data_IF_391798513655
#
_entry.id   IF_391798513655
#
_cell.length_a   1.000
_cell.length_b   1.000
_cell.length_c   1.000
_cell.angle_alpha   90.00
_cell.angle_beta   90.00
_cell.angle_gamma   90.00
#
_symmetry.space_group_name_H-M   'P 1'
#
loop_
_entity.id
_entity.type
_entity.pdbx_description
1 polymer ?
#
# COMPACT_ATOMS: atom_id res chain seq x y z
N UNK A 1 -14.34 -4.43 25.63
CA UNK A 1 -14.26 -3.82 23.81
C UNK A 1 -13.44 -5.38 23.71
N UNK A 2 -14.50 -5.50 22.37
CA UNK A 2 -13.40 -7.03 21.73
C UNK A 2 -12.00 -5.91 20.62
N UNK A 3 -11.08 -6.70 21.03
CA UNK A 3 -9.89 -6.27 19.54
C UNK A 3 -10.40 -6.42 18.51
N UNK A 4 -9.74 -5.51 17.46
CA UNK A 4 -10.13 -5.65 16.15
C UNK A 4 -9.24 -6.21 15.12
N UNK A 5 -9.13 -6.74 14.48
CA UNK A 5 -8.09 -8.09 13.73
C UNK A 5 -6.81 -6.99 13.63
N UNK A 6 -7.06 -5.74 13.34
CA UNK A 6 -5.76 -4.99 12.71
C UNK A 6 -4.21 -4.77 14.61
N UNK A 7 -5.59 -4.68 15.48
CA UNK A 7 -4.89 -5.33 16.91
C UNK A 7 -4.36 -6.21 17.37
N UNK A 8 -4.82 -7.03 16.72
CA UNK A 8 -4.17 -8.76 16.65
C UNK A 8 -2.84 -9.57 16.41
N UNK A 9 -2.64 -8.81 15.38
CA UNK A 9 -1.10 -8.52 14.95
C UNK A 9 -0.18 -8.44 16.23
N UNK A 10 0.49 -9.48 15.97
CA UNK A 10 2.10 -8.71 16.55
C UNK A 10 3.33 -7.82 15.59
N UNK A 11 2.95 -6.59 16.00
CA UNK A 11 3.33 -5.82 15.49
C UNK A 11 4.92 -5.33 15.65
N UNK A 12 5.70 -6.64 16.71
CA UNK A 12 6.97 -6.26 17.32
C UNK A 12 7.71 -7.66 16.05
N UNK A 13 6.98 -8.37 16.23
CA UNK A 13 7.82 -9.70 14.84
C UNK A 13 7.25 -8.90 13.59
N UNK A 14 6.02 -8.21 12.87
CA UNK A 14 6.08 -7.81 11.61
C UNK A 14 6.98 -7.27 10.90
N UNK A 15 7.33 -7.92 9.72
CA UNK A 15 8.32 -7.38 9.34
C UNK A 15 8.17 -6.99 7.49
N UNK A 16 8.62 -5.79 6.96
CA UNK A 16 7.78 -5.16 5.74
C UNK A 16 7.61 -6.33 4.49
N UNK A 17 6.39 -6.71 3.88
CA UNK A 17 5.77 -7.54 3.35
C UNK A 17 4.46 -7.03 2.37
N UNK A 18 3.43 -8.38 2.15
CA UNK A 18 2.21 -8.09 1.12
C UNK A 18 1.44 -8.90 2.24
N UNK A 19 0.41 -8.50 3.06
CA UNK A 19 -0.15 -9.27 3.91
C UNK A 19 -2.05 -9.09 3.38
N UNK A 20 -2.59 -10.45 3.52
CA UNK A 20 -3.96 -10.42 3.73
C UNK A 20 -4.23 -10.16 5.14
N UNK A 21 -4.64 -8.73 5.17
CA UNK A 21 -5.23 -8.65 6.44
C UNK A 21 -6.77 -9.07 6.59
N UNK A 22 -7.86 -8.86 6.32
CA UNK A 22 -8.97 -9.49 6.45
C UNK A 22 -9.86 -9.64 4.91
N UNK A 23 -10.45 -10.59 4.71
CA UNK A 23 -11.72 -10.50 3.92
C UNK A 23 -13.23 -10.38 4.28
N UNK A 24 -13.75 -9.31 4.26
CA UNK A 24 -14.64 -9.19 4.24
C UNK A 24 -15.86 -9.14 3.27
N UNK A 25 -17.08 -9.81 3.32
CA UNK A 25 -18.41 -9.95 2.58
C UNK A 25 -19.64 -9.08 3.03
N UNK A 26 -19.67 -8.30 1.62
CA UNK A 26 -20.57 -7.34 1.38
C UNK A 26 -21.53 -7.55 0.91
N UNK A 27 -23.06 -7.87 1.21
CA UNK A 27 -24.14 -8.12 0.24
C UNK A 27 -23.47 -9.45 -0.28
N UNK A 28 -22.74 -10.21 0.14
CA UNK A 28 -22.78 -11.78 -0.58
C UNK A 28 -21.55 -11.83 -1.14
N UNK A 29 -20.44 -10.32 -1.29
CA UNK A 29 -19.40 -9.95 -2.21
C UNK A 29 -18.07 -9.56 -1.09
N UNK A 30 -17.01 -10.41 -1.45
CA UNK A 30 -15.80 -10.50 -1.13
C UNK A 30 -14.95 -9.30 -1.19
N UNK A 31 -14.32 -8.40 -0.41
CA UNK A 31 -13.74 -7.63 -0.45
C UNK A 31 -11.65 -7.62 0.12
N UNK A 32 -11.49 -7.99 -0.43
CA UNK A 32 -9.90 -8.31 0.25
C UNK A 32 -9.42 -7.53 0.82
N UNK A 33 -8.31 -6.65 1.76
CA UNK A 33 -8.18 -5.92 2.43
C UNK A 33 -6.49 -6.06 2.45
N UNK A 34 -5.50 -5.73 2.26
CA UNK A 34 -3.87 -6.02 1.78
C UNK A 34 -3.53 -4.97 2.86
N UNK A 35 -2.41 -5.40 3.50
CA UNK A 35 -1.82 -4.40 4.37
C UNK A 35 -0.17 -4.73 3.20
N UNK A 36 -0.17 -3.49 3.22
CA UNK A 36 1.47 -3.38 2.05
C UNK A 36 2.13 -2.75 3.13
N UNK A 37 2.91 -3.51 3.83
CA UNK A 37 3.94 -2.85 5.23
C UNK A 37 5.33 -2.89 4.36
N UNK A 38 5.93 -1.27 4.38
CA UNK A 38 6.78 -1.07 3.34
C UNK A 38 7.66 -0.80 4.74
N UNK A 39 7.80 -0.40 6.31
CA UNK A 39 8.53 -0.34 6.74
C UNK A 39 8.44 -0.94 7.99
N UNK A 40 9.39 -1.51 9.13
CA UNK A 40 9.39 -3.01 10.02
C UNK A 40 8.51 -1.69 11.34
N UNK A 41 7.40 -1.69 11.79
CA UNK A 41 7.08 -0.96 13.10
C UNK A 41 7.59 -1.18 14.23
N UNK A 42 7.79 -0.14 14.83
CA UNK A 42 8.44 0.19 16.08
C UNK A 42 10.10 0.15 16.08
N UNK A 43 10.44 0.13 14.46
CA UNK A 43 12.37 -0.86 14.49
C UNK A 43 12.89 0.41 13.12
N UNK A 44 12.39 0.69 12.15
CA UNK A 44 12.41 1.74 11.68
C UNK A 44 11.80 2.78 11.92
N UNK A 45 12.45 4.12 11.43
CA UNK A 45 11.87 5.48 10.59
C UNK A 45 10.62 5.39 9.99
N UNK A 46 9.79 5.74 10.56
CA UNK A 46 8.15 5.69 9.73
C UNK A 46 8.32 6.75 8.67
N UNK A 47 7.34 6.64 7.66
CA UNK A 47 7.54 7.67 6.34
C UNK A 47 6.97 8.95 7.02
N UNK A 48 7.39 9.67 6.49
CA UNK A 48 6.72 11.40 6.24
C UNK A 48 5.40 11.41 5.72
N UNK A 49 4.73 12.13 5.69
CA UNK A 49 3.36 12.66 5.58
C UNK A 49 3.53 12.65 3.74
N UNK A 50 4.53 13.88 3.22
CA UNK A 50 4.32 14.30 2.05
C UNK A 50 4.91 13.16 1.23
N UNK A 51 5.89 12.53 1.64
CA UNK A 51 6.05 10.60 0.60
C UNK A 51 4.61 9.94 0.50
N UNK A 52 3.90 10.01 1.65
CA UNK A 52 3.07 9.08 1.70
C UNK A 52 2.30 9.49 0.52
N UNK A 53 1.99 10.52 1.27
CA UNK A 53 0.80 11.47 -0.09
C UNK A 53 1.12 11.75 -1.12
N UNK A 54 2.46 12.13 -1.86
CA UNK A 54 2.69 11.29 -3.22
C UNK A 54 2.53 9.94 -3.51
N UNK A 55 2.51 8.90 -2.82
CA UNK A 55 2.83 7.70 -2.89
C UNK A 55 1.03 7.41 -2.99
N UNK A 56 0.39 8.03 -2.64
CA UNK A 56 -1.27 7.15 -2.18
C UNK A 56 -1.91 8.17 -3.74
N UNK A 57 -1.09 9.15 -4.13
CA UNK A 57 -1.77 9.72 -5.39
C UNK A 57 -1.13 9.10 -6.71
N UNK A 58 -0.27 8.79 -6.39
CA UNK A 58 0.71 7.79 -7.68
C UNK A 58 -0.21 6.76 -8.03
N UNK A 59 -0.43 6.06 -6.65
CA UNK A 59 -0.66 4.67 -6.86
C UNK A 59 -2.50 4.23 -7.23
N UNK A 60 -3.71 5.49 -6.66
CA UNK A 60 -4.15 5.56 -6.89
C UNK A 60 -5.01 6.01 -8.70
N UNK A 61 -3.52 6.94 -8.66
CA UNK A 61 -4.39 6.92 -10.10
C UNK A 61 -3.55 5.83 -11.12
N UNK A 62 -2.54 5.08 -10.63
CA UNK A 62 -2.15 4.06 -11.58
C UNK A 62 -2.98 3.07 -11.32
N UNK A 63 -3.70 2.56 -10.31
CA UNK A 63 -4.51 1.76 -10.13
C UNK A 63 -5.93 1.67 -10.63
N UNK A 64 -6.32 2.64 -10.54
CA UNK A 64 -7.71 3.52 -11.37
C UNK A 64 -7.60 3.31 -12.83
N UNK A 65 -6.03 3.57 -13.17
CA UNK A 65 -6.07 3.40 -14.72
C UNK A 65 -5.45 1.75 -15.39
N UNK A 66 -5.35 0.94 -14.54
CA UNK A 66 -4.87 -0.58 -14.72
C UNK A 66 -5.96 -1.09 -15.56
N UNK A 67 -5.83 -1.83 -16.97
CA UNK A 67 -6.45 -2.75 -17.36
C UNK A 67 -7.27 -3.60 -16.88
N UNK A 68 -6.61 -4.08 -15.77
CA UNK A 68 -7.41 -5.29 -15.36
C UNK A 68 -8.30 -4.80 -13.88
N UNK A 69 -7.19 -4.21 -13.09
CA UNK A 69 -7.50 -3.55 -11.81
C UNK A 69 -8.40 -2.32 -11.55
N UNK A 70 -8.62 -1.57 -12.99
CA UNK A 70 -9.79 0.03 -12.37
C UNK A 70 -11.01 -0.38 -11.87
N UNK A 71 -11.39 -1.84 -12.49
CA UNK A 71 -13.25 -1.66 -11.65
C UNK A 71 -13.28 -2.68 -10.62
N UNK A 72 -11.64 -3.29 -9.88
CA UNK A 72 -11.96 -4.44 -8.57
C UNK A 72 -11.35 -3.29 -7.68
N UNK A 73 -10.43 -2.23 -7.80
CA UNK A 73 -9.89 -1.22 -7.30
C UNK A 73 -11.59 -0.43 -6.04
N UNK A 74 -10.81 -0.76 -4.79
CA UNK A 74 -12.25 -0.13 -4.15
C UNK A 74 -11.27 1.38 -3.28
N UNK A 75 -10.34 1.24 -2.68
CA UNK A 75 -9.57 2.16 -1.97
C UNK A 75 -8.12 1.57 -2.14
N UNK A 76 -7.58 2.71 -1.95
CA UNK A 76 -5.96 2.64 -1.99
C UNK A 76 -5.59 4.05 -0.77
N UNK A 77 -4.95 3.64 0.52
CA UNK A 77 -4.57 5.09 1.30
C UNK A 77 -3.58 4.23 2.16
N UNK A 78 -3.14 5.67 3.36
CA UNK A 78 -2.11 5.07 4.00
C UNK A 78 -2.65 4.83 5.47
N UNK A 79 -1.81 4.09 6.26
CA UNK A 79 -1.81 4.21 7.68
C UNK A 79 -1.86 4.71 8.13
N UNK A 80 -2.28 5.15 9.48
CA UNK A 80 -1.98 6.60 10.19
C UNK A 80 -1.03 6.10 11.53
N UNK A 81 -0.53 4.78 11.33
CA UNK A 81 0.95 4.65 11.58
C UNK A 81 2.04 5.15 10.89
N UNK A 82 1.71 5.20 9.60
CA UNK A 82 2.53 5.52 8.71
C UNK A 82 3.85 4.52 8.55
N UNK A 83 3.35 3.42 8.90
CA UNK A 83 4.43 2.24 8.43
C UNK A 83 3.97 1.55 6.93
N UNK A 84 2.79 1.76 6.33
CA UNK A 84 2.55 1.06 4.90
C UNK A 84 1.15 2.03 4.63
N UNK A 85 0.42 1.00 4.05
CA UNK A 85 -0.52 1.25 3.16
C UNK A 85 -1.78 0.75 3.09
N UNK A 86 -2.81 0.59 3.04
CA UNK A 86 -4.41 -0.14 2.70
C UNK A 86 -4.43 0.00 1.51
N UNK A 87 -4.33 -1.74 0.53
CA UNK A 87 -4.81 -1.67 -0.77
C UNK A 87 -6.48 -2.62 -0.25
N UNK A 88 -7.47 -1.81 -1.07
CA UNK A 88 -9.24 -2.76 -1.08
C UNK A 88 -9.54 -3.28 -2.05
N UNK A 89 -9.16 -4.52 -2.73
CA UNK A 89 -9.97 -4.91 -4.20
C UNK A 89 -11.75 -5.61 -4.08
N UNK A 90 -11.82 -5.47 -4.50
CA UNK A 90 -13.09 -6.31 -4.54
C UNK A 90 -13.19 -7.87 -5.61
N UNK A 91 -13.27 -8.86 -4.89
CA UNK A 91 -12.43 -10.39 -5.00
C UNK A 91 -11.95 -11.00 -3.58
N UNK A 92 -12.20 -12.36 -3.91
CA UNK A 92 -11.22 -13.05 -2.46
C UNK A 92 -9.56 -12.89 -3.27
N UNK A 93 -8.51 -12.72 -2.69
CA UNK A 93 -7.47 -12.93 -2.94
C UNK A 93 -6.39 -13.52 -1.91
N UNK A 94 -5.44 -14.12 -2.18
CA UNK A 94 -3.82 -14.70 -1.86
C UNK A 94 -3.32 -13.23 -1.69
N UNK A 95 -2.48 -13.40 -0.90
CA UNK A 95 -1.09 -12.27 -0.66
C UNK A 95 -0.23 -12.44 -2.04
N UNK A 96 -0.29 -13.53 -2.52
CA UNK A 96 0.66 -14.11 -3.94
C UNK A 96 0.46 -13.70 -5.00
N UNK A 97 -0.90 -13.32 -4.88
CA UNK A 97 -2.26 -12.95 -6.12
C UNK A 97 -1.58 -11.65 -6.46
N UNK A 98 -1.06 -10.80 -5.78
CA UNK A 98 -1.38 -9.30 -6.34
C UNK A 98 0.16 -8.63 -6.15
N UNK A 99 1.36 -9.94 -6.21
CA UNK A 99 2.74 -9.36 -6.09
C UNK A 99 2.89 -9.21 -7.44
N UNK A 100 2.80 -9.53 -8.30
CA UNK A 100 2.95 -9.12 -10.32
C UNK A 100 2.21 -7.34 -9.82
N UNK A 101 1.28 -7.25 -9.14
CA UNK A 101 0.47 -5.92 -9.83
C UNK A 101 0.88 -4.93 -8.61
N UNK A 102 1.69 -5.31 -7.34
CA UNK A 102 2.33 -4.55 -6.51
C UNK A 102 4.16 -3.80 -7.10
N UNK A 103 4.29 -5.36 -7.90
CA UNK A 103 5.57 -4.94 -8.86
C UNK A 103 5.80 -3.85 -9.67
N UNK A 104 4.40 -3.63 -10.77
CA UNK A 104 4.02 -2.89 -12.09
C UNK A 104 3.68 -1.10 -11.17
N UNK A 105 3.03 -1.11 -10.07
CA UNK A 105 2.90 -0.38 -9.14
C UNK A 105 4.23 0.67 -8.64
N UNK A 106 4.77 0.05 -8.13
CA UNK A 106 5.64 0.52 -7.11
C UNK A 106 6.67 0.98 -8.68
N UNK A 107 7.58 -0.09 -9.51
CA UNK A 107 8.14 0.27 -10.49
C UNK A 107 7.68 1.57 -10.90
N UNK A 108 6.32 1.53 -11.51
CA UNK A 108 5.77 3.28 -11.77
C UNK A 108 5.91 3.83 -10.60
N UNK A 109 5.92 3.99 -9.18
CA UNK A 109 6.10 5.61 -8.44
C UNK A 109 7.47 5.76 -8.78
N UNK A 110 8.64 4.23 -8.43
CA UNK A 110 10.09 4.57 -8.45
C UNK A 110 10.22 5.19 -9.45
N UNK A 111 9.75 5.26 -10.94
CA UNK A 111 10.01 6.14 -12.47
C UNK A 111 9.77 7.01 -12.56
N UNK A 112 8.54 7.92 -11.81
CA UNK A 112 7.53 8.32 -11.74
C UNK A 112 8.57 9.78 -12.30
N UNK A 113 7.81 10.36 -13.12
CA UNK A 113 8.55 11.93 -13.57
C UNK A 113 7.36 12.55 -13.68
N UNK A 114 7.38 14.42 -13.47
CA UNK A 114 6.71 15.03 -13.79
C UNK A 114 5.48 15.84 -12.79
N UNK A 115 4.58 16.28 -13.02
CA UNK A 115 3.76 16.56 -12.14
C UNK A 115 3.16 15.58 -11.29
N UNK A 116 2.73 15.64 -10.10
CA UNK A 116 1.93 14.68 -9.34
C UNK A 116 0.91 14.60 -9.60
N UNK A 117 -0.31 13.57 -10.38
CA UNK A 117 -1.52 13.73 -10.24
C UNK A 117 -2.30 14.27 -9.41
N UNK A 118 -3.26 15.41 -9.73
CA UNK A 118 -3.99 15.68 -8.89
C UNK A 118 -3.43 16.43 -7.61
N UNK A 119 -2.29 16.98 -7.56
CA UNK A 119 -1.71 17.95 -6.49
C UNK A 119 -1.51 19.35 -7.22
N UNK A 120 -3.23 19.71 -7.21
CA UNK A 120 -3.34 21.02 -7.55
C UNK A 120 -4.37 21.77 -5.96
N UNK A 121 -4.34 22.97 -5.72
CA UNK A 121 -5.14 23.63 -4.70
C UNK A 121 -7.12 23.44 -5.19
N UNK A 122 -7.58 22.86 -6.41
CA UNK A 122 -8.76 22.45 -6.73
C UNK A 122 -9.13 21.00 -6.32
N UNK A 123 -7.82 19.91 -6.63
CA UNK A 123 -8.30 18.63 -6.66
C UNK A 123 -7.84 17.70 -5.59
N UNK A 124 -6.90 18.36 -4.70
CA UNK A 124 -6.34 17.94 -3.47
C UNK A 124 -6.78 19.15 -2.26
N UNK A 125 -6.73 18.89 -1.17
CA UNK A 125 -7.06 19.57 0.20
C UNK A 125 -5.89 20.12 0.97
N UNK A 126 -4.71 19.74 0.20
CA UNK A 126 -3.50 19.58 1.14
C UNK A 126 -2.42 19.38 -0.05
N UNK A 127 -2.56 19.90 -1.40
CA UNK A 127 -1.90 19.91 -2.36
C UNK A 127 -0.39 20.10 -2.16
N UNK A 128 -0.02 21.00 -1.48
CA UNK A 128 1.64 21.45 -1.25
C UNK A 128 2.34 20.28 -0.34
N UNK A 129 1.38 19.46 0.19
CA UNK A 129 2.33 18.44 1.63
C UNK A 129 2.71 17.11 0.52
N UNK A 130 3.75 17.44 -0.47
CA UNK A 130 3.96 16.56 -1.61
C UNK A 130 5.41 16.77 -1.69
N UNK A 131 6.41 15.09 -2.00
CA UNK A 131 7.69 14.27 -2.11
C UNK A 131 7.73 13.95 -2.76
N UNK A 132 7.94 14.06 -4.18
CA UNK A 132 8.38 13.20 -5.39
C UNK A 132 9.39 12.62 -5.52
N UNK A 133 10.45 13.25 -5.07
CA UNK A 133 12.00 12.36 -5.03
C UNK A 133 11.95 11.15 -3.99
N UNK A 134 11.05 11.56 -2.26
CA UNK A 134 11.15 10.41 -1.57
C UNK A 134 10.13 9.48 -1.61
N UNK A 135 8.98 10.25 -2.51
CA UNK A 135 8.42 8.46 -2.65
C UNK A 135 8.75 8.00 -3.81
N UNK A 136 9.37 8.45 -4.65
CA UNK A 136 10.44 7.64 -5.49
C UNK A 136 11.39 6.49 -4.65
N UNK A 137 12.14 7.06 -4.25
CA UNK A 137 13.01 6.50 -3.13
C UNK A 137 12.25 5.54 -2.36
N UNK A 138 11.15 6.03 -1.29
CA UNK A 138 10.36 4.96 -0.72
C UNK A 138 9.89 3.89 -1.70
N UNK A 139 9.46 3.72 -2.56
CA UNK A 139 8.80 2.83 -3.60
C UNK A 139 9.97 2.16 -3.77
N UNK A 140 11.04 2.34 -4.59
CA UNK A 140 12.25 1.84 -4.82
C UNK A 140 12.82 0.63 -4.18
N UNK A 141 12.76 1.59 -2.76
CA UNK A 141 13.20 0.60 -1.45
C UNK A 141 12.28 -0.66 -1.44
N UNK A 142 10.92 -0.18 -1.29
CA UNK A 142 9.98 -1.50 -0.86
C UNK A 142 9.89 -2.16 -2.39
N UNK A 143 9.99 -2.10 -3.05
CA UNK A 143 10.21 -2.61 -4.88
C UNK A 143 11.84 -3.73 -4.41
N UNK A 144 12.84 -2.95 -4.55
CA UNK A 144 14.27 -3.80 -4.28
C UNK A 144 14.46 -4.88 -3.17
N UNK A 145 13.96 -4.37 -1.61
CA UNK A 145 14.25 -5.35 -0.58
C UNK A 145 12.63 -5.96 -0.37
N UNK A 146 11.57 -5.66 -0.20
CA UNK A 146 10.48 -6.70 -0.21
C UNK A 146 10.24 -6.96 -1.71
N UNK A 147 9.43 -6.79 -2.41
CA UNK A 147 8.59 -7.34 -3.82
C UNK A 147 9.64 -8.44 -4.27
N UNK A 148 10.97 -8.08 -4.43
CA UNK A 148 11.96 -8.54 -5.39
C UNK A 148 12.47 -9.80 -4.70
N UNK A 149 11.86 -9.62 -3.16
CA UNK A 149 12.92 -10.50 -2.07
C UNK A 149 11.83 -11.25 -1.50
N UNK A 150 10.18 -11.59 -2.21
CA UNK A 150 8.90 -11.74 -1.55
C UNK A 150 9.73 -13.50 -0.93
N UNK A 151 9.37 -13.80 0.42
CA UNK A 151 9.25 -14.71 1.01
C UNK A 151 7.98 -15.24 1.70
N UNK A 152 7.79 -16.51 2.23
CA UNK A 152 6.69 -16.89 2.93
C UNK A 152 6.04 -16.16 3.81
N UNK A 153 7.13 -15.66 4.91
CA UNK A 153 7.07 -14.98 5.73
C UNK A 153 6.98 -13.39 5.59
N UNK A 154 7.01 -13.04 4.27
CA UNK A 154 6.72 -11.58 4.00
C UNK A 154 5.24 -11.73 3.21
N UNK A 155 4.32 -13.09 3.14
CA UNK A 155 3.03 -13.00 2.96
C UNK A 155 2.07 -13.21 4.09
N UNK A 156 3.01 -14.07 5.21
CA UNK A 156 1.58 -13.95 6.09
C UNK A 156 1.94 -13.27 7.58
N UNK A 157 1.19 -12.89 8.43
CA UNK A 157 0.86 -12.55 9.82
C UNK A 157 2.32 -13.04 10.43
N UNK A 158 3.19 -13.01 11.09
CA UNK A 158 3.35 -13.55 12.26
C UNK A 158 2.85 -14.06 13.52
N UNK A 159 2.70 -15.64 13.96
CA UNK A 159 1.92 -16.45 14.82
C UNK A 159 2.77 -15.08 16.55
#
# INVERSE_FOLDING_TARGET
MEKITSFTIDHIKLIPGVYVSRVDYVAGHPITTFDLRMTSPNDEPVMNTAEMHTVEHLAATFLRNHAEYKDKTIYFGPMGCRTGFYLLLAGEYASKDIIPLMKEMFDFIAKFEGEVPGASAKDCGNYLDMNLPMARYIAKKYYVEVLDNITEERLVYPD
#
